data_IF_054420392827
#
_entry.id   IF_054420392827
#
_cell.length_a   1.000
_cell.length_b   1.000
_cell.length_c   1.000
_cell.angle_alpha   90.00
_cell.angle_beta   90.00
_cell.angle_gamma   90.00
#
_symmetry.space_group_name_H-M   'P 1'
#
loop_
_entity.id
_entity.type
_entity.pdbx_description
1 polymer ?
#
# COMPACT_ATOMS: atom_id res chain seq x y z
N UNK A 1 -1.75 -21.54 3.89
CA UNK A 1 -1.62 -20.25 3.90
C UNK A 1 -0.17 -19.75 4.27
N UNK A 2 0.74 -19.12 3.26
CA UNK A 2 2.01 -18.80 3.12
C UNK A 2 2.45 -17.15 3.77
N UNK A 3 2.80 -16.74 4.42
CA UNK A 3 3.42 -15.52 4.83
C UNK A 3 4.54 -14.91 3.77
N UNK A 4 3.95 -13.82 2.78
CA UNK A 4 5.08 -13.35 1.93
C UNK A 4 5.76 -12.38 2.73
N UNK A 5 5.28 -11.33 2.95
CA UNK A 5 5.49 -10.04 3.89
C UNK A 5 4.76 -9.83 5.30
N UNK A 6 5.88 -9.57 6.21
CA UNK A 6 5.22 -8.80 7.27
C UNK A 6 5.90 -7.75 7.55
N UNK A 7 5.21 -6.47 7.82
CA UNK A 7 5.69 -5.07 7.70
C UNK A 7 4.58 -4.80 9.67
N UNK A 8 4.96 -3.03 9.71
CA UNK A 8 4.40 -2.70 10.64
C UNK A 8 2.95 -2.23 10.32
N UNK A 9 2.77 -2.10 9.23
CA UNK A 9 1.25 -1.31 8.63
C UNK A 9 0.32 -2.68 7.91
N UNK A 10 0.67 -3.24 6.94
CA UNK A 10 1.01 -4.10 6.58
C UNK A 10 1.14 -5.93 6.02
N UNK A 11 0.55 -6.40 5.72
CA UNK A 11 1.06 -7.92 5.94
C UNK A 11 0.59 -8.58 4.35
N UNK A 12 1.44 -9.10 3.52
CA UNK A 12 0.88 -10.14 2.69
C UNK A 12 1.14 -11.55 2.53
N UNK A 13 0.31 -12.31 2.66
CA UNK A 13 -0.09 -13.51 2.51
C UNK A 13 -0.49 -14.33 1.13
N UNK A 14 0.00 -15.62 1.19
CA UNK A 14 -0.24 -16.07 -0.02
C UNK A 14 -1.16 -17.24 0.05
N UNK A 15 -2.41 -17.22 -0.61
CA UNK A 15 -3.75 -18.50 -0.16
C UNK A 15 -3.56 -19.56 -1.29
N UNK A 16 -4.52 -19.84 -1.65
CA UNK A 16 -4.68 -20.71 -2.07
C UNK A 16 -4.64 -20.36 -3.88
N UNK A 17 -4.74 -21.53 -4.54
CA UNK A 17 -4.48 -21.61 -6.00
C UNK A 17 -3.84 -19.81 -6.57
N UNK A 18 -2.68 -19.43 -5.78
CA UNK A 18 -1.62 -18.69 -6.20
C UNK A 18 -2.30 -17.47 -6.38
N UNK A 19 -3.29 -16.91 -5.25
CA UNK A 19 -3.91 -15.76 -4.91
C UNK A 19 -3.33 -15.70 -3.31
N UNK A 20 -2.85 -13.53 -3.89
CA UNK A 20 -2.15 -13.32 -2.48
C UNK A 20 -2.96 -12.24 -2.16
N UNK A 21 -3.03 -12.06 -0.80
CA UNK A 21 -3.83 -10.54 0.17
C UNK A 21 -2.75 -10.00 0.91
N UNK A 22 -2.84 -8.85 0.35
CA UNK A 22 -2.28 -7.67 1.09
C UNK A 22 -3.16 -7.08 2.13
N UNK A 23 -2.86 -6.73 3.26
CA UNK A 23 -3.82 -6.52 4.61
C UNK A 23 -3.80 -5.56 4.77
N UNK A 24 -3.71 -4.14 4.46
CA UNK A 24 -3.56 -3.03 5.71
C UNK A 24 -4.25 -3.57 7.02
N UNK A 25 -3.36 -3.36 7.97
CA UNK A 25 -3.34 -3.10 9.18
C UNK A 25 -2.71 -2.39 10.03
N UNK A 26 -2.86 -1.10 10.06
CA UNK A 26 -1.57 -0.52 10.94
C UNK A 26 -2.29 -0.24 12.72
N UNK A 27 -1.12 0.24 13.10
CA UNK A 27 -1.87 0.43 14.85
C UNK A 27 -2.30 1.34 14.46
N UNK A 28 -3.70 1.88 15.58
CA UNK A 28 -4.98 2.54 15.54
C UNK A 28 -6.21 1.66 14.75
N UNK A 29 -7.06 2.95 14.74
CA UNK A 29 -8.32 2.84 14.61
C UNK A 29 -8.15 2.72 12.75
N UNK A 30 -7.56 3.14 11.95
CA UNK A 30 -7.43 3.54 10.43
C UNK A 30 -6.08 3.28 9.92
N UNK A 31 -6.29 2.82 8.34
CA UNK A 31 -5.12 2.98 7.69
C UNK A 31 -4.81 3.94 7.43
N UNK A 32 -3.11 4.97 7.22
CA UNK A 32 -2.67 6.13 6.66
C UNK A 32 -1.57 5.59 5.96
N UNK A 33 -1.52 6.47 4.85
CA UNK A 33 -0.33 6.45 4.37
C UNK A 33 1.00 7.61 5.02
N UNK A 34 1.60 7.14 5.82
CA UNK A 34 2.39 7.83 6.68
C UNK A 34 3.66 6.85 5.84
N UNK A 35 5.20 7.55 6.27
CA UNK A 35 6.43 7.39 6.40
C UNK A 35 6.24 5.39 6.25
N UNK A 36 6.31 5.11 7.11
CA UNK A 36 6.48 3.75 7.40
C UNK A 36 5.52 2.53 6.52
N UNK A 37 4.04 3.22 6.07
CA UNK A 37 3.32 2.45 5.14
C UNK A 37 4.03 2.87 4.07
N UNK A 38 4.17 3.74 3.25
CA UNK A 38 4.51 3.66 2.02
C UNK A 38 6.16 3.10 2.11
N UNK A 39 6.63 2.68 3.34
CA UNK A 39 8.23 1.91 3.38
C UNK A 39 7.41 0.20 3.18
N UNK A 40 6.51 0.06 4.04
CA UNK A 40 6.01 -1.65 3.96
C UNK A 40 5.21 -1.82 2.48
N UNK A 41 4.77 -0.84 2.03
CA UNK A 41 4.39 -0.92 0.68
C UNK A 41 5.31 -1.11 -0.31
N UNK A 42 6.42 -0.49 -0.48
CA UNK A 42 7.59 -0.92 -1.34
C UNK A 42 8.13 -2.33 -1.48
N UNK A 43 8.65 -2.86 0.29
CA UNK A 43 8.98 -3.88 0.42
C UNK A 43 8.17 -5.49 0.12
N UNK A 44 6.55 -4.83 0.28
CA UNK A 44 5.83 -5.90 -0.03
C UNK A 44 5.69 -6.08 -1.48
N UNK A 45 5.54 -4.99 -2.06
CA UNK A 45 5.45 -5.02 -3.60
C UNK A 45 7.08 -5.68 -4.18
N UNK A 46 8.04 -5.48 -3.72
CA UNK A 46 9.23 -6.24 -3.71
C UNK A 46 9.29 -7.60 -4.19
N UNK A 47 8.34 -7.99 -2.61
CA UNK A 47 8.55 -9.87 -2.15
C UNK A 47 7.64 -10.31 -3.10
N UNK A 48 6.12 -9.17 -3.32
CA UNK A 48 5.58 -10.02 -4.64
C UNK A 48 5.89 -10.74 -5.91
N UNK A 49 7.02 -9.22 -6.37
CA UNK A 49 7.52 -9.55 -7.64
C UNK A 49 8.69 -10.71 -7.87
N UNK A 50 9.42 -11.00 -6.54
CA UNK A 50 10.31 -12.04 -6.36
C UNK A 50 9.75 -13.83 -5.83
N UNK A 51 8.26 -13.37 -6.02
CA UNK A 51 7.40 -14.66 -5.18
C UNK A 51 7.30 -15.65 -6.46
N UNK A 52 7.50 -16.78 -6.67
CA UNK A 52 6.76 -16.96 -7.86
C UNK A 52 5.74 -17.75 -8.01
N UNK A 53 4.81 -18.57 -8.41
CA UNK A 53 3.44 -19.03 -8.44
C UNK A 53 2.32 -17.77 -8.05
N UNK A 54 2.43 -16.40 -7.89
CA UNK A 54 1.55 -15.59 -7.64
C UNK A 54 0.94 -14.82 -9.45
N UNK A 55 -0.87 -15.36 -8.75
CA UNK A 55 -1.43 -15.19 -10.30
C UNK A 55 -2.23 -14.10 -10.14
N UNK A 56 -2.85 -13.24 -8.80
CA UNK A 56 -3.16 -11.92 -8.62
C UNK A 56 -3.10 -11.83 -7.29
N UNK A 57 -3.26 -10.62 -7.16
CA UNK A 57 -3.16 -10.03 -5.89
C UNK A 57 -4.92 -9.21 -5.10
N UNK A 58 -5.34 -9.39 -4.36
CA UNK A 58 -6.45 -8.42 -3.82
C UNK A 58 -5.93 -7.78 -2.69
N UNK A 59 -6.08 -6.39 -2.34
CA UNK A 59 -5.66 -5.61 -1.35
C UNK A 59 -7.32 -5.16 -0.93
N UNK A 60 -7.24 -5.44 0.59
CA UNK A 60 -8.03 -4.77 1.76
C UNK A 60 -7.72 -4.46 3.22
N UNK A 61 -8.43 -3.92 3.74
CA UNK A 61 -8.13 -3.38 5.02
C UNK A 61 -8.87 -4.12 6.33
N UNK A 62 -8.00 -4.14 6.89
CA UNK A 62 -8.54 -5.11 8.44
C UNK A 62 -9.64 -4.08 9.25
N UNK A 63 -9.49 -3.02 9.07
CA UNK A 63 -10.15 -1.66 9.67
C UNK A 63 -11.21 -1.70 9.22
N UNK A 64 -12.56 -0.88 10.25
CA UNK A 64 -13.67 -0.61 9.23
C UNK A 64 -13.84 0.52 8.04
N UNK A 65 -12.52 1.29 7.86
CA UNK A 65 -12.72 2.23 6.78
C UNK A 65 -11.10 1.73 5.48
N UNK A 66 -10.95 1.91 4.58
CA UNK A 66 -10.10 1.31 3.42
C UNK A 66 -8.69 1.97 4.02
N UNK A 67 -8.49 3.13 3.44
CA UNK A 67 -7.32 3.95 3.64
C UNK A 67 -7.62 5.18 3.74
N UNK A 68 -7.48 6.05 4.84
CA UNK A 68 -8.33 7.42 4.97
C UNK A 68 -7.40 8.61 4.39
N UNK A 69 -5.97 8.47 4.21
CA UNK A 69 -5.37 9.23 2.85
C UNK A 69 -3.58 9.69 4.03
N UNK A 70 -2.93 10.59 3.67
CA UNK A 70 -1.49 10.84 4.34
C UNK A 70 -1.66 10.76 5.72
N UNK A 71 -1.00 10.94 6.67
CA UNK A 71 -0.67 10.84 8.07
C UNK A 71 -0.30 12.76 7.97
N UNK A 72 -1.38 13.66 8.08
CA UNK A 72 -1.00 15.05 8.22
C UNK A 72 0.24 15.31 9.18
N UNK A 73 0.43 14.87 10.32
CA UNK A 73 1.28 15.04 11.66
C UNK A 73 2.61 15.45 10.52
N UNK A 74 2.44 14.50 9.89
CA UNK A 74 4.15 14.53 9.10
C UNK A 74 4.04 15.73 8.25
N UNK A 75 3.29 16.26 7.62
CA UNK A 75 3.59 17.31 6.83
C UNK A 75 3.74 18.56 7.78
N UNK A 76 4.14 18.46 8.95
CA UNK A 76 4.75 19.79 9.54
C UNK A 76 6.19 19.97 9.19
N UNK A 77 7.23 18.70 9.49
CA UNK A 77 8.47 18.59 8.64
C UNK A 77 8.64 18.87 7.50
N UNK A 78 7.83 18.96 6.26
CA UNK A 78 7.70 18.93 5.47
C UNK A 78 7.64 20.26 4.96
N UNK A 79 6.70 20.95 5.49
CA UNK A 79 7.12 22.59 5.47
C UNK A 79 8.05 23.04 5.50
N UNK A 80 9.48 22.72 6.39
CA UNK A 80 10.66 22.84 7.16
C UNK A 80 11.57 22.38 5.91
N UNK A 81 11.49 21.22 5.39
CA UNK A 81 12.09 21.21 4.23
C UNK A 81 12.57 21.88 3.42
N UNK A 82 13.63 21.59 2.70
CA UNK A 82 14.13 22.81 1.34
C UNK A 82 13.11 22.07 0.28
N UNK A 83 13.00 22.25 -0.66
CA UNK A 83 11.99 22.30 -1.56
C UNK A 83 12.39 21.01 -2.59
N UNK A 84 13.72 20.67 -2.48
CA UNK A 84 14.38 19.68 -3.25
C UNK A 84 14.18 18.43 -2.49
N UNK A 85 14.24 18.29 -1.62
CA UNK A 85 14.00 17.23 -0.84
C UNK A 85 12.61 17.26 -0.65
N UNK A 86 11.93 17.99 -0.32
CA UNK A 86 10.26 17.70 -0.61
C UNK A 86 10.08 16.49 -1.87
N UNK A 87 10.51 17.98 -3.02
CA UNK A 87 10.60 16.89 -4.18
C UNK A 87 10.89 15.10 -4.34
N UNK A 88 11.86 15.46 -3.28
CA UNK A 88 12.82 13.59 -3.76
C UNK A 88 11.47 12.95 -2.47
N UNK A 89 11.08 13.05 -1.72
CA UNK A 89 10.07 12.49 -0.69
C UNK A 89 8.49 12.06 -1.22
N UNK A 90 7.89 13.33 -1.97
CA UNK A 90 7.10 13.25 -2.99
C UNK A 90 7.00 12.18 -4.30
N UNK A 91 8.46 12.01 -5.11
CA UNK A 91 8.89 11.86 -5.71
C UNK A 91 9.43 9.41 -5.41
N UNK A 92 9.62 9.74 -4.10
CA UNK A 92 9.96 8.29 -3.65
C UNK A 92 8.09 7.36 -3.52
N UNK A 93 7.60 8.31 -3.16
CA UNK A 93 6.18 7.92 -2.82
C UNK A 93 5.32 7.91 -3.89
N UNK A 94 5.67 8.53 -5.14
CA UNK A 94 4.80 7.99 -6.74
C UNK A 94 5.59 7.00 -7.24
N UNK A 95 6.29 6.78 -7.07
CA UNK A 95 7.59 5.43 -7.02
C UNK A 95 7.13 4.16 -6.67
N UNK A 96 6.81 4.27 -5.54
CA UNK A 96 6.22 3.07 -5.00
C UNK A 96 5.04 2.41 -5.22
N UNK A 97 3.95 3.80 -5.44
CA UNK A 97 2.40 3.22 -6.48
C UNK A 97 2.51 3.01 -7.58
N UNK A 98 3.82 3.87 -8.01
CA UNK A 98 3.88 3.11 -10.02
C UNK A 98 5.08 1.45 -10.02
N UNK A 99 5.47 1.29 -8.86
CA UNK A 99 5.66 -0.01 -9.18
C UNK A 99 4.78 -1.26 -8.17
N UNK A 100 3.76 -0.55 -7.90
CA UNK A 100 2.86 -1.76 -7.40
C UNK A 100 1.61 -1.57 -8.55
N UNK A 101 1.76 -0.46 -9.58
CA UNK A 101 0.87 -0.62 -10.43
C UNK A 101 1.44 -1.34 -11.06
N UNK A 102 2.78 -1.54 -11.29
CA UNK A 102 3.41 -2.18 -12.56
C UNK A 102 3.96 -4.14 -12.43
N UNK A 103 3.18 -4.28 -11.22
CA UNK A 103 2.81 -5.68 -10.99
C UNK A 103 2.72 -6.50 -12.22
N UNK A 104 3.56 -7.68 -12.38
CA UNK A 104 2.96 -8.70 -13.58
C UNK A 104 1.95 -9.45 -13.35
N UNK A 105 1.09 -9.06 -12.49
CA UNK A 105 -0.08 -9.74 -12.56
C UNK A 105 -1.67 -8.86 -11.54
N UNK A 106 -2.49 -9.09 -12.45
CA UNK A 106 -3.85 -8.45 -11.64
C UNK A 106 -4.48 -8.27 -10.24
N UNK A 107 -4.55 -7.09 -10.08
CA UNK A 107 -4.89 -6.37 -8.32
C UNK A 107 -6.46 -6.04 -8.60
N UNK A 108 -6.71 -6.23 -7.30
CA UNK A 108 -7.90 -5.55 -6.91
C UNK A 108 -7.79 -5.12 -5.31
N UNK A 109 -8.54 -3.94 -5.74
CA UNK A 109 -8.92 -3.38 -4.36
C UNK A 109 -10.60 -3.63 -3.77
N UNK A 110 -10.75 -4.05 -2.70
CA UNK A 110 -11.83 -4.56 -1.94
C UNK A 110 -11.77 -3.70 -0.95
N UNK A 111 -13.26 -2.62 -1.41
CA UNK A 111 -13.03 -1.42 -0.92
C UNK A 111 -14.12 -1.35 0.36
N UNK A 112 -13.99 -1.36 1.70
CA UNK A 112 -14.93 -1.58 2.79
C UNK A 112 -15.25 -0.39 2.75
N UNK A 113 -14.62 0.91 2.47
CA UNK A 113 -14.88 1.81 3.42
C UNK A 113 -14.35 3.23 2.84
N UNK A 114 -13.82 4.54 3.63
CA UNK A 114 -13.37 5.47 2.64
C UNK A 114 -11.95 5.39 2.26
N UNK A 115 -12.09 5.62 1.21
CA UNK A 115 -10.72 5.58 0.36
C UNK A 115 -10.17 7.13 -0.22
N UNK A 116 -9.55 7.62 0.69
CA UNK A 116 -9.11 9.27 0.68
C UNK A 116 -7.85 9.49 0.22
N UNK A 117 -6.97 10.79 -0.42
CA UNK A 117 -5.68 10.97 -0.66
C UNK A 117 -5.03 9.77 -1.34
N UNK A 118 -4.13 9.46 -0.62
CA UNK A 118 -3.21 8.18 -1.04
C UNK A 118 -4.00 6.99 -1.03
N UNK A 119 -5.21 6.93 -0.12
CA UNK A 119 -5.88 5.36 -0.26
C UNK A 119 -6.52 5.74 -1.81
N UNK A 120 -7.27 6.62 -1.92
CA UNK A 120 -7.97 6.94 -3.42
C UNK A 120 -6.42 6.61 -4.56
N UNK A 121 -5.76 6.88 -4.07
CA UNK A 121 -4.40 6.39 -5.21
C UNK A 121 -4.11 5.02 -5.11
N UNK A 122 -4.28 4.31 -4.15
CA UNK A 122 -4.02 3.24 -3.99
C UNK A 122 -4.96 2.24 -4.41
N UNK A 123 -6.48 2.76 -4.52
CA UNK A 123 -7.05 1.97 -5.63
C UNK A 123 -7.40 2.26 -7.01
N UNK A 124 -6.58 3.46 -7.47
CA UNK A 124 -6.53 3.71 -8.91
C UNK A 124 -4.84 2.98 -9.24
N UNK A 125 -4.22 2.49 -8.44
CA UNK A 125 -2.64 2.18 -9.25
C UNK A 125 -3.41 0.19 -8.94
N UNK A 126 -4.58 -0.22 -8.49
CA UNK A 126 -4.93 -1.50 -8.95
C UNK A 126 -5.68 -1.26 -10.20
N UNK A 127 -5.77 -3.10 -10.69
CA UNK A 127 -6.03 -2.77 -12.07
C UNK A 127 -7.81 -3.19 -11.92
N UNK A 128 -8.54 -3.15 -10.85
CA UNK A 128 -10.17 -3.55 -10.53
C UNK A 128 -10.08 -2.89 -9.07
N UNK A 129 -11.21 -2.37 -8.81
CA UNK A 129 -11.98 -1.80 -7.96
C UNK A 129 -13.13 -2.71 -7.35
N UNK A 130 -13.70 -3.35 -6.32
CA UNK A 130 -14.89 -3.26 -5.77
C UNK A 130 -15.31 -2.94 -4.25
#
# INVERSE_FOLDING_TARGET
>A
MIMIYEGKSLTVNLLQDGIAELVFDAQGSVNKFDQQTVADLDAATQALVAHQDIKGVFVRSAKSTFIVGADITEFTALFDMPDAEVLTWVGKASQVFDRFEDLPFPTIAAINGFALGGGCEMTLACDFRV
#
